data_IF_962307692547
#
_entry.id   IF_962307692547
#
_cell.length_a   1.000
_cell.length_b   1.000
_cell.length_c   1.000
_cell.angle_alpha   90.00
_cell.angle_beta   90.00
_cell.angle_gamma   90.00
#
_symmetry.space_group_name_H-M   'P 1'
#
loop_
_entity.id
_entity.type
_entity.pdbx_description
1 polymer ?
#
# COMPACT_ATOMS: atom_id res chain seq x y z
N UNK A 1 54.14 9.86 -30.81
CA UNK A 1 53.05 10.66 -30.56
C UNK A 1 51.89 10.81 -31.43
N UNK A 2 50.87 10.44 -30.06
CA UNK A 2 49.46 10.25 -30.50
C UNK A 2 48.48 10.90 -29.90
N UNK A 3 47.69 11.59 -30.86
CA UNK A 3 47.41 12.37 -30.68
C UNK A 3 45.62 12.01 -31.68
N UNK A 4 45.06 11.27 -30.01
CA UNK A 4 43.38 10.87 -30.50
C UNK A 4 42.74 12.19 -30.37
N UNK A 5 42.03 12.16 -31.56
CA UNK A 5 40.89 13.14 -32.06
C UNK A 5 39.97 12.68 -31.02
N UNK A 6 38.96 13.97 -30.38
CA UNK A 6 38.12 13.85 -29.51
C UNK A 6 36.87 13.93 -30.78
N UNK A 7 36.25 12.54 -30.78
CA UNK A 7 35.00 12.71 -31.92
C UNK A 7 34.14 13.11 -30.88
N UNK A 8 33.59 14.32 -31.68
CA UNK A 8 32.69 15.25 -31.44
C UNK A 8 31.08 14.82 -31.86
N UNK A 9 30.68 14.10 -30.98
CA UNK A 9 29.27 13.63 -31.05
C UNK A 9 28.54 14.95 -31.51
N UNK A 10 27.75 14.71 -33.20
CA UNK A 10 26.67 15.85 -33.07
C UNK A 10 25.67 15.42 -32.85
N UNK A 11 25.22 16.83 -31.56
CA UNK A 11 23.70 16.41 -30.64
C UNK A 11 22.40 16.57 -32.11
N UNK A 12 21.71 16.09 -32.48
CA UNK A 12 20.22 15.79 -33.25
C UNK A 12 19.95 16.52 -32.77
N UNK A 13 19.66 17.71 -33.64
CA UNK A 13 18.32 18.90 -32.71
C UNK A 13 17.23 18.15 -32.88
N UNK A 14 16.95 17.38 -31.66
CA UNK A 14 15.24 17.47 -31.96
C UNK A 14 14.02 18.52 -31.43
N UNK A 15 13.53 18.13 -32.38
CA UNK A 15 12.41 19.45 -32.29
C UNK A 15 10.69 18.97 -32.22
N UNK A 16 10.10 19.40 -30.65
CA UNK A 16 8.49 18.97 -30.60
C UNK A 16 7.68 19.25 -32.26
N UNK A 17 6.59 18.31 -32.29
CA UNK A 17 5.81 18.01 -32.73
C UNK A 17 4.31 18.87 -32.11
N UNK A 18 3.58 19.19 -32.62
CA UNK A 18 2.56 19.98 -31.65
C UNK A 18 1.23 19.13 -30.82
N UNK A 19 1.98 17.60 -31.16
CA UNK A 19 0.57 16.71 -30.60
C UNK A 19 1.61 15.53 -30.27
N UNK A 20 2.86 16.21 -29.90
CA UNK A 20 4.03 15.45 -29.12
C UNK A 20 3.51 15.07 -27.57
N UNK A 21 3.09 13.94 -27.46
CA UNK A 21 3.05 13.70 -25.45
C UNK A 21 4.22 13.21 -25.22
N UNK A 22 4.80 13.89 -24.07
CA UNK A 22 5.92 13.43 -23.50
C UNK A 22 5.78 13.11 -22.03
N UNK A 23 4.70 13.04 -21.66
CA UNK A 23 4.00 12.02 -20.22
C UNK A 23 2.69 12.81 -19.64
N UNK A 24 2.39 12.80 -18.33
CA UNK A 24 1.03 13.18 -17.82
C UNK A 24 1.73 14.35 -17.24
N UNK A 25 0.97 15.26 -16.47
CA UNK A 25 1.58 16.18 -15.24
C UNK A 25 1.24 15.38 -13.76
N UNK A 26 0.39 13.98 -13.80
CA UNK A 26 0.59 13.50 -12.72
C UNK A 26 1.57 12.12 -12.85
N UNK A 27 2.54 11.51 -12.06
CA UNK A 27 3.16 10.18 -12.37
C UNK A 27 2.09 9.31 -12.07
N UNK A 28 1.05 9.21 -11.95
CA UNK A 28 0.14 7.69 -11.30
C UNK A 28 -0.56 7.57 -12.94
N UNK A 29 -0.54 9.11 -13.47
CA UNK A 29 -1.59 8.98 -14.87
C UNK A 29 -0.58 8.69 -16.27
N UNK A 30 0.89 8.65 -15.41
CA UNK A 30 2.14 8.75 -16.79
C UNK A 30 2.37 7.26 -17.19
N UNK A 31 2.21 6.89 -18.24
CA UNK A 31 2.43 5.43 -19.48
C UNK A 31 4.05 5.42 -19.60
N UNK A 32 4.75 6.71 -19.67
CA UNK A 32 6.43 6.49 -20.34
C UNK A 32 7.02 6.75 -18.87
N UNK A 33 6.34 6.85 -17.70
CA UNK A 33 7.05 7.11 -16.64
C UNK A 33 8.30 5.73 -16.09
N UNK A 34 7.83 4.58 -16.29
CA UNK A 34 8.77 3.56 -15.86
C UNK A 34 10.26 3.54 -17.05
N UNK A 35 9.54 3.75 -18.29
CA UNK A 35 10.94 3.51 -19.22
C UNK A 35 12.01 5.13 -19.40
N UNK A 36 11.49 6.25 -18.19
CA UNK A 36 12.18 7.30 -18.12
C UNK A 36 12.90 7.49 -16.73
N UNK A 37 12.13 6.26 -15.88
CA UNK A 37 12.80 5.95 -14.51
C UNK A 37 14.38 6.18 -14.36
N UNK A 38 14.94 6.51 -13.65
CA UNK A 38 16.39 6.52 -13.50
C UNK A 38 16.77 6.52 -11.86
N UNK A 39 16.98 5.12 -11.90
CA UNK A 39 17.46 4.82 -9.98
C UNK A 39 18.35 5.43 -9.09
N UNK A 40 18.64 5.86 -8.26
CA UNK A 40 19.52 6.55 -7.76
C UNK A 40 19.64 5.70 -5.94
N UNK A 41 19.38 4.78 -6.18
CA UNK A 41 19.59 3.56 -5.14
C UNK A 41 18.85 3.74 -4.17
N UNK A 42 17.63 4.21 -4.20
CA UNK A 42 16.15 4.05 -2.91
C UNK A 42 15.41 3.07 -3.41
N UNK A 43 15.85 2.30 -4.40
CA UNK A 43 14.89 0.92 -4.31
C UNK A 43 15.30 0.21 -3.48
N UNK A 44 17.05 -0.08 -3.68
CA UNK A 44 17.82 -1.22 -2.94
C UNK A 44 17.21 -0.83 -1.86
N UNK A 45 17.25 0.63 -0.92
CA UNK A 45 16.95 0.58 0.59
C UNK A 45 15.78 0.21 0.40
N UNK A 46 14.87 0.34 0.19
CA UNK A 46 13.06 -0.10 0.10
C UNK A 46 12.82 -1.63 -0.18
N UNK A 47 13.56 -2.43 -0.82
CA UNK A 47 13.59 -3.73 -0.96
C UNK A 47 13.96 -4.28 -0.22
N UNK A 48 15.05 -4.02 1.01
CA UNK A 48 15.73 -5.00 1.98
C UNK A 48 14.86 -5.04 3.20
N UNK A 49 13.97 -5.78 3.43
CA UNK A 49 13.61 -6.48 4.52
C UNK A 49 14.09 -6.29 5.55
N UNK A 50 15.48 -6.39 5.73
CA UNK A 50 15.96 -6.07 7.42
C UNK A 50 16.10 -4.87 7.47
N UNK A 51 16.08 -3.79 6.51
CA UNK A 51 16.05 -2.38 6.46
C UNK A 51 15.14 -1.44 7.25
N UNK A 52 15.37 -0.92 8.71
CA UNK A 52 13.75 -0.07 9.11
C UNK A 52 13.57 0.52 8.50
N UNK A 53 14.27 0.95 7.54
CA UNK A 53 14.41 2.62 6.21
C UNK A 53 12.58 1.97 5.69
N UNK A 54 11.76 2.95 6.47
CA UNK A 54 10.27 2.43 5.58
C UNK A 54 9.50 3.95 5.53
N UNK A 55 10.13 5.01 5.32
CA UNK A 55 9.37 6.00 4.72
C UNK A 55 9.81 7.26 4.13
N UNK A 56 8.95 6.97 3.05
CA UNK A 56 9.47 8.35 1.84
C UNK A 56 9.29 9.40 1.84
N UNK A 57 10.00 10.03 2.13
CA UNK A 57 9.70 11.99 2.35
C UNK A 57 10.34 12.85 1.67
N UNK A 58 9.28 13.84 1.02
CA UNK A 58 10.10 14.50 -0.12
C UNK A 58 8.84 15.42 -0.33
N UNK A 59 9.36 16.50 -1.14
CA UNK A 59 8.29 17.83 -1.30
C UNK A 59 7.67 17.31 -2.72
N UNK A 60 6.67 17.46 -2.78
CA UNK A 60 5.71 17.68 -4.48
C UNK A 60 6.97 17.56 -5.12
N UNK A 61 6.84 16.82 -6.64
CA UNK A 61 7.89 16.29 -7.35
C UNK A 61 8.89 15.99 -7.19
N UNK A 62 9.13 15.69 -5.86
CA UNK A 62 10.65 14.84 -5.78
C UNK A 62 10.49 13.01 -6.21
N UNK A 63 9.58 13.13 -7.03
CA UNK A 63 9.51 11.59 -7.60
C UNK A 63 8.75 10.36 -7.05
N UNK A 64 8.56 10.82 -5.59
CA UNK A 64 7.91 9.43 -4.31
C UNK A 64 6.88 8.63 -5.19
N UNK A 65 6.14 8.76 -5.75
CA UNK A 65 4.82 8.48 -6.58
C UNK A 65 5.19 7.88 -7.87
N UNK A 66 6.51 7.95 -8.55
CA UNK A 66 7.43 7.37 -9.55
C UNK A 66 7.99 6.03 -8.72
N UNK A 67 8.89 6.30 -7.71
CA UNK A 67 9.36 5.25 -7.07
C UNK A 67 8.53 3.96 -6.55
N UNK A 68 7.20 4.64 -5.73
CA UNK A 68 6.24 3.52 -5.48
C UNK A 68 5.56 2.66 -6.87
N UNK A 69 5.53 3.53 -8.03
CA UNK A 69 4.96 2.74 -9.23
C UNK A 69 6.11 1.95 -9.63
N UNK A 70 7.31 2.59 -9.58
CA UNK A 70 8.55 1.54 -10.18
C UNK A 70 8.34 0.20 -9.36
N UNK A 71 8.62 0.24 -7.94
CA UNK A 71 8.39 -0.43 -6.45
C UNK A 71 7.13 -2.35 -7.18
N UNK A 72 6.00 -1.11 -7.44
CA UNK A 72 4.38 -2.06 -7.61
C UNK A 72 4.59 -2.86 -9.12
N UNK A 73 5.21 -1.87 -9.69
CA UNK A 73 5.92 -3.12 -11.07
C UNK A 73 7.22 -3.89 -11.52
N UNK A 74 7.63 -3.43 -10.62
CA UNK A 74 9.17 -4.71 -10.49
C UNK A 74 9.08 -5.62 -9.69
N UNK A 75 8.41 -5.39 -7.91
CA UNK A 75 8.27 -7.03 -7.61
C UNK A 75 7.06 -7.50 -7.60
N UNK A 76 6.61 -8.65 -7.11
CA UNK A 76 5.96 -9.77 -7.28
C UNK A 76 4.62 -9.76 -6.15
N UNK A 77 5.16 -9.19 -4.86
CA UNK A 77 4.22 -8.96 -4.02
C UNK A 77 3.86 -7.87 -3.42
N UNK A 78 3.69 -6.98 -4.20
CA UNK A 78 3.53 -5.57 -3.68
C UNK A 78 1.71 -4.98 -3.76
N UNK A 79 1.61 -4.77 -2.72
CA UNK A 79 0.06 -4.27 -2.32
C UNK A 79 -0.48 -3.02 -1.68
N UNK A 80 -0.86 -1.83 -2.29
CA UNK A 80 -0.71 -0.61 -2.00
C UNK A 80 -2.15 -0.65 -1.24
N UNK A 81 -1.77 -0.24 0.15
CA UNK A 81 -3.25 0.32 0.89
C UNK A 81 -3.73 1.36 0.84
N UNK A 82 -5.01 1.79 0.60
CA UNK A 82 -5.61 2.91 0.18
C UNK A 82 -6.14 3.37 1.28
N UNK A 83 -5.95 4.19 2.53
CA UNK A 83 -6.59 3.98 3.62
C UNK A 83 -7.84 5.50 4.00
N UNK A 84 -7.92 5.90 2.52
CA UNK A 84 -9.51 6.72 2.74
C UNK A 84 -10.32 5.83 2.45
N UNK A 85 -10.20 4.70 1.03
CA UNK A 85 -10.81 4.54 0.06
C UNK A 85 -11.06 3.12 1.45
N UNK A 86 -10.78 2.56 1.97
CA UNK A 86 -10.81 1.54 3.09
C UNK A 86 -11.89 2.47 3.87
N UNK A 87 -12.09 3.17 4.62
CA UNK A 87 -12.24 3.41 6.18
C UNK A 87 -13.69 4.76 5.67
N UNK A 88 -13.66 4.89 4.55
CA UNK A 88 -15.26 5.57 3.79
C UNK A 88 -16.04 4.82 3.81
N UNK A 89 -16.05 3.64 3.25
CA UNK A 89 -16.72 2.56 3.47
C UNK A 89 -17.79 1.95 4.42
N UNK A 90 -16.78 2.15 5.63
CA UNK A 90 -17.38 1.49 6.84
C UNK A 90 -18.11 2.79 7.63
N UNK A 91 -18.17 4.04 7.14
CA UNK A 91 -18.43 5.31 8.05
C UNK A 91 -19.57 5.64 7.18
N UNK A 92 -19.43 5.80 5.53
CA UNK A 92 -20.96 6.45 4.88
C UNK A 92 -22.62 5.83 5.19
N UNK A 93 -22.30 4.12 5.80
CA UNK A 93 -23.84 3.81 6.13
C UNK A 93 -23.99 3.57 7.68
N UNK A 94 -23.01 4.25 8.38
CA UNK A 94 -22.76 3.70 9.57
C UNK A 94 -23.78 4.85 10.79
N UNK A 95 -25.10 4.51 10.92
CA UNK A 95 -26.23 4.90 11.84
C UNK A 95 -25.86 4.97 13.16
N UNK A 96 -24.25 4.33 13.47
CA UNK A 96 -23.23 4.14 14.39
C UNK A 96 -22.66 5.52 15.19
N UNK A 97 -22.26 6.57 13.66
CA UNK A 97 -21.86 7.55 14.38
C UNK A 97 -22.74 8.77 14.96
N UNK A 98 -23.98 8.75 14.37
CA UNK A 98 -24.77 9.54 14.98
C UNK A 98 -25.35 9.29 16.53
N UNK A 99 -25.66 7.49 16.67
CA UNK A 99 -25.80 7.01 18.05
C UNK A 99 -24.96 7.19 18.87
N UNK A 100 -23.33 7.54 18.89
CA UNK A 100 -22.13 7.80 19.41
C UNK A 100 -22.02 8.99 19.40
N UNK A 101 -22.46 9.99 19.22
CA UNK A 101 -22.71 11.48 18.93
C UNK A 101 -23.54 12.07 19.89
N UNK A 102 -24.70 11.46 20.02
CA UNK A 102 -25.87 11.95 20.38
C UNK A 102 -25.89 10.90 22.16
N UNK A 103 -24.85 10.16 22.00
CA UNK A 103 -24.39 9.43 23.67
C UNK A 103 -23.24 10.28 24.12
N UNK A 104 -23.17 11.30 23.73
CA UNK A 104 -21.88 12.02 24.15
C UNK A 104 -20.65 11.52 23.88
N UNK A 105 -20.32 10.64 23.25
CA UNK A 105 -18.94 9.61 23.45
C UNK A 105 -18.04 10.50 22.72
N UNK A 106 -16.85 10.24 22.59
CA UNK A 106 -15.81 10.48 22.03
C UNK A 106 -15.30 9.60 20.56
N UNK A 107 -15.42 9.87 19.65
CA UNK A 107 -15.39 9.44 18.07
C UNK A 107 -14.00 9.08 17.73
N UNK A 108 -13.09 9.84 18.14
CA UNK A 108 -11.14 9.73 18.21
C UNK A 108 -11.48 8.36 18.47
N UNK A 109 -11.56 7.75 19.92
CA UNK A 109 -11.55 6.39 20.36
C UNK A 109 -12.08 5.12 19.41
N UNK A 110 -13.33 5.44 18.66
CA UNK A 110 -14.04 4.82 17.50
C UNK A 110 -13.49 4.27 16.33
N UNK A 111 -13.22 6.12 16.26
CA UNK A 111 -12.24 5.75 15.20
C UNK A 111 -10.94 4.65 14.89
N UNK A 112 -9.80 4.69 15.82
CA UNK A 112 -8.73 4.28 16.36
C UNK A 112 -9.01 2.88 16.16
N UNK A 113 -10.41 2.61 16.75
CA UNK A 113 -10.77 0.71 16.94
C UNK A 113 -11.05 0.57 15.65
N UNK A 114 -11.82 1.45 14.47
CA UNK A 114 -12.09 0.94 12.91
C UNK A 114 -11.34 1.09 12.15
N UNK A 115 -10.41 1.58 12.40
CA UNK A 115 -9.09 1.39 11.54
C UNK A 115 -7.70 0.40 12.35
N UNK A 116 -7.85 0.06 13.06
CA UNK A 116 -7.22 -1.24 13.55
C UNK A 116 -7.94 -2.90 13.24
N UNK A 117 -9.21 -2.63 13.06
CA UNK A 117 -10.13 -3.66 12.34
C UNK A 117 -10.25 -3.98 10.60
N UNK A 118 -10.23 -2.85 10.14
CA UNK A 118 -9.39 -2.50 8.67
C UNK A 118 -8.29 -2.62 8.58
N UNK A 119 -7.20 -2.31 9.28
CA UNK A 119 -5.98 -2.69 8.83
C UNK A 119 -5.95 -4.33 8.72
N UNK A 120 -6.13 -4.66 9.85
CA UNK A 120 -6.37 -6.46 10.26
C UNK A 120 -7.17 -7.23 9.38
N UNK A 121 -8.45 -6.56 9.15
CA UNK A 121 -8.77 -7.60 7.39
C UNK A 121 -8.57 -7.24 6.46
N UNK A 122 -7.74 -6.28 5.53
CA UNK A 122 -7.05 -6.16 4.94
C UNK A 122 -5.95 -6.72 4.67
N UNK A 123 -5.01 -7.01 6.25
CA UNK A 123 -4.04 -7.38 5.79
C UNK A 123 -4.26 -9.44 6.18
N UNK A 124 -5.59 -9.83 6.81
CA UNK A 124 -5.64 -11.36 6.45
C UNK A 124 -5.86 -11.80 4.73
N UNK A 125 -6.71 -10.47 4.38
CA UNK A 125 -7.20 -10.95 2.83
C UNK A 125 -6.09 -11.04 1.86
N UNK A 126 -4.91 -10.49 2.46
CA UNK A 126 -3.83 -10.20 1.46
C UNK A 126 -2.82 -11.95 1.75
N UNK A 127 -3.02 -12.10 3.21
CA UNK A 127 -2.77 -13.75 3.36
C UNK A 127 -3.21 -14.82 3.03
N UNK A 128 -4.70 -14.63 2.63
CA UNK A 128 -5.63 -15.44 2.17
C UNK A 128 -5.80 -15.60 1.01
N UNK A 129 -6.05 -14.48 0.09
CA UNK A 129 -6.45 -14.40 -1.45
C UNK A 129 -6.28 -15.57 -2.21
N UNK A 130 -5.50 -16.28 -2.38
CA UNK A 130 -5.23 -17.42 -3.29
C UNK A 130 -5.76 -18.64 -2.96
N UNK A 131 -6.45 -19.27 -1.94
CA UNK A 131 -6.62 -20.37 -1.57
C UNK A 131 -7.51 -20.41 -0.31
N UNK A 132 -9.63 -21.30 -0.73
CA UNK A 132 -10.36 -21.01 0.15
C UNK A 132 -10.13 -22.28 0.89
N UNK A 133 -9.53 -23.22 0.55
CA UNK A 133 -9.42 -24.40 1.74
C UNK A 133 -8.55 -23.84 2.02
N UNK A 134 -7.55 -23.47 1.95
CA UNK A 134 -5.79 -23.10 2.29
C UNK A 134 -6.30 -21.81 4.26
N UNK A 135 -7.65 -21.06 3.58
CA UNK A 135 -7.79 -19.71 4.45
C UNK A 135 -9.15 -21.01 5.54
N UNK A 136 -9.69 -21.78 5.36
CA UNK A 136 -10.11 -22.70 6.00
C UNK A 136 -9.64 -23.09 7.60
N UNK A 137 -8.29 -23.91 6.58
CA UNK A 137 -7.27 -24.74 7.47
C UNK A 137 -6.96 -23.61 8.58
N UNK A 138 -6.32 -22.34 7.93
CA UNK A 138 -5.59 -21.73 8.75
C UNK A 138 -6.24 -20.93 9.72
N UNK A 139 -7.49 -20.65 9.23
CA UNK A 139 -8.17 -19.73 10.40
C UNK A 139 -8.45 -20.70 11.42
N UNK A 140 -8.94 -22.23 11.19
CA UNK A 140 -9.10 -22.54 12.62
C UNK A 140 -7.71 -23.12 12.74
N UNK A 141 -6.44 -23.59 11.98
CA UNK A 141 -5.22 -23.56 13.57
C UNK A 141 -5.31 -21.62 14.01
N UNK A 142 -5.29 -20.89 13.53
CA UNK A 142 -5.26 -19.48 13.96
C UNK A 142 -6.24 -19.24 15.09
N UNK A 143 -7.86 -19.75 14.88
CA UNK A 143 -8.43 -19.77 15.37
C UNK A 143 -8.40 -21.12 17.52
N UNK A 144 -7.62 -22.30 16.92
CA UNK A 144 -7.21 -22.84 17.93
C UNK A 144 -5.57 -22.39 18.45
N UNK A 145 -5.20 -22.11 18.07
CA UNK A 145 -3.65 -21.80 18.65
C UNK A 145 -4.35 -19.92 19.51
N UNK A 146 -4.69 -19.02 19.07
CA UNK A 146 -5.34 -18.34 19.82
C UNK A 146 -6.46 -18.57 21.56
N UNK A 147 -7.05 -19.60 20.60
CA UNK A 147 -7.79 -20.28 21.95
C UNK A 147 -7.11 -20.89 22.87
N UNK A 148 -5.80 -21.61 22.26
CA UNK A 148 -5.58 -22.07 23.18
C UNK A 148 -4.24 -21.12 24.17
N UNK A 149 -4.05 -20.44 23.20
CA UNK A 149 -2.85 -18.81 23.91
C UNK A 149 -4.10 -17.85 24.74
N UNK A 150 -5.23 -18.02 24.40
CA UNK A 150 -6.30 -17.01 25.55
C UNK A 150 -7.18 -18.00 26.24
N UNK A 151 -6.11 -19.11 27.29
CA UNK A 151 -7.13 -20.18 27.99
C UNK A 151 -8.23 -20.17 28.91
N UNK A 152 -9.39 -18.94 28.88
CA UNK A 152 -10.61 -18.80 29.02
C UNK A 152 -11.43 -17.79 27.75
N UNK A 153 -12.43 -19.14 27.16
CA UNK A 153 -12.98 -18.36 26.16
C UNK A 153 -14.10 -17.35 26.37
N UNK A 154 -13.84 -16.10 26.67
CA UNK A 154 -14.50 -14.95 26.97
C UNK A 154 -15.80 -14.50 26.00
N UNK A 155 -16.92 -14.61 26.14
CA UNK A 155 -18.18 -14.77 24.72
C UNK A 155 -17.58 -13.83 24.05
N UNK A 156 -17.32 -12.81 24.23
CA UNK A 156 -17.10 -11.85 23.29
C UNK A 156 -15.97 -12.15 22.19
N UNK A 157 -15.01 -12.99 22.40
CA UNK A 157 -14.40 -13.22 21.49
C UNK A 157 -14.29 -14.62 20.73
N UNK A 158 -15.48 -15.56 21.05
CA UNK A 158 -16.27 -16.36 20.54
C UNK A 158 -16.99 -15.47 19.20
N UNK A 159 -17.53 -14.41 20.04
CA UNK A 159 -18.45 -13.80 18.50
C UNK A 159 -17.35 -12.92 17.63
N UNK A 160 -16.39 -12.88 18.21
CA UNK A 160 -15.39 -12.08 16.87
C UNK A 160 -14.99 -13.25 15.89
N UNK A 161 -14.68 -14.45 16.70
CA UNK A 161 -14.46 -15.67 15.70
C UNK A 161 -15.53 -15.98 14.92
N UNK A 162 -17.06 -15.88 14.85
CA UNK A 162 -18.11 -16.37 14.24
C UNK A 162 -18.00 -14.91 12.98
N UNK A 163 -17.56 -13.71 13.65
CA UNK A 163 -17.70 -12.92 12.35
C UNK A 163 -16.68 -13.16 11.68
N UNK A 164 -15.29 -14.06 11.39
CA UNK A 164 -14.67 -14.34 10.21
C UNK A 164 -14.89 -15.58 9.54
N UNK A 165 -16.05 -16.18 9.83
CA UNK A 165 -16.34 -17.06 9.02
C UNK A 165 -17.55 -15.97 7.76
#
# INVERSE_FOLDING_TARGET
MNSKACAKQQQKKFRFIKHHTIGSPDAESDFNLEKVFVENGEVEVLTDVLNPKCIIIGRTGAGKSALIKHLEENLTKVHRIHPEAMSIKYLTNSTILNYFRDAGINLHFFYKVLWKHVFIVEILKLFFSEDEQKRRNYLQQLRDQLVNRWGKINPAKDKAVKYLE
#
